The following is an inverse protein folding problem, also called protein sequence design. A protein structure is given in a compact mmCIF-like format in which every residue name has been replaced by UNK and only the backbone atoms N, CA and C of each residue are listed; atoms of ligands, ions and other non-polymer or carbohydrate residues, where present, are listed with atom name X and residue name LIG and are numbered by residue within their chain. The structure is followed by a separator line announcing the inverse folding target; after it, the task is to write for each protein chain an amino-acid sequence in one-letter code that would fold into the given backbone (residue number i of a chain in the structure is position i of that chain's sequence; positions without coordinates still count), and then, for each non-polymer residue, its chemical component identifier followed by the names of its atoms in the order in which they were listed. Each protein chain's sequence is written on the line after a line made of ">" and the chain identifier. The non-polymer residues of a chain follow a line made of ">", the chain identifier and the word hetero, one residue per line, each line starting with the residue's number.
data_IF_009076357615
#
_entry.id   IF_009076357615
#
_cell.length_a   1.000
_cell.length_b   1.000
_cell.length_c   1.000
_cell.angle_alpha   90.00
_cell.angle_beta   90.00
_cell.angle_gamma   90.00
#
_symmetry.space_group_name_H-M   'P 1'
#
loop_
_entity.id
_entity.type
_entity.pdbx_description
1 polymer ?
#
# COMPACT_ATOMS: atom_id res chain seq x y z
N UNK A 1 9.88 -16.23 44.72
CA UNK A 1 10.00 -15.97 43.36
C UNK A 1 9.14 -15.91 42.07
N UNK A 2 10.02 -14.64 41.29
CA UNK A 2 8.53 -13.26 41.15
C UNK A 2 8.63 -14.17 39.58
N UNK A 3 6.73 -14.28 38.99
CA UNK A 3 7.04 -14.53 37.56
C UNK A 3 7.00 -13.22 36.85
N UNK A 4 7.68 -13.35 35.84
CA UNK A 4 7.71 -12.30 35.03
C UNK A 4 6.38 -11.80 34.29
N UNK A 5 5.99 -10.87 34.68
CA UNK A 5 4.64 -10.04 34.27
C UNK A 5 4.55 -10.43 32.38
N UNK A 6 3.63 -10.84 32.12
CA UNK A 6 2.89 -11.04 30.87
C UNK A 6 3.30 -9.79 30.04
N UNK A 7 4.32 -10.06 29.04
CA UNK A 7 4.62 -8.60 28.10
C UNK A 7 3.51 -8.30 27.51
N UNK A 8 3.28 -6.84 26.62
CA UNK A 8 1.96 -6.74 25.77
C UNK A 8 1.69 -7.83 25.02
N UNK A 9 0.21 -7.32 25.13
CA UNK A 9 -0.19 -8.92 24.39
C UNK A 9 -0.46 -8.01 22.96
N UNK A 10 -0.04 -6.78 22.71
CA UNK A 10 -0.60 -6.40 21.37
C UNK A 10 0.76 -6.30 20.04
N UNK A 11 0.33 -6.10 19.26
CA UNK A 11 1.31 -5.82 18.23
C UNK A 11 2.25 -4.63 18.27
N UNK A 12 3.25 -4.13 18.06
CA UNK A 12 3.95 -3.19 17.96
C UNK A 12 2.99 -1.96 17.31
N UNK A 13 2.82 -1.94 15.73
CA UNK A 13 1.62 -1.07 15.16
C UNK A 13 0.19 -1.14 16.07
N UNK A 14 0.09 -1.43 17.20
CA UNK A 14 -1.26 -1.08 17.85
C UNK A 14 -1.06 -0.62 19.00
N UNK A 15 0.49 -0.33 19.41
CA UNK A 15 1.03 -0.07 21.36
C UNK A 15 -0.10 1.54 21.25
N UNK A 16 0.11 2.01 20.44
CA UNK A 16 -0.28 3.61 20.16
C UNK A 16 -1.68 4.22 20.04
N UNK A 17 -2.43 2.90 19.62
CA UNK A 17 -3.70 2.56 19.36
C UNK A 17 -5.14 3.58 20.18
N UNK A 18 -4.45 2.94 21.78
CA UNK A 18 -5.27 3.98 22.73
C UNK A 18 -4.76 3.90 23.93
N UNK A 19 -4.82 4.72 24.57
CA UNK A 19 -3.91 4.67 26.02
C UNK A 19 -3.84 3.78 27.04
N UNK A 20 -5.07 3.23 26.77
CA UNK A 20 -5.55 2.05 27.33
C UNK A 20 -3.96 0.75 27.21
N UNK A 21 -3.75 0.35 25.93
CA UNK A 21 -3.03 -0.01 25.07
C UNK A 21 -1.74 0.49 25.17
N UNK A 22 -1.39 1.45 25.01
CA UNK A 22 -0.44 2.45 25.46
C UNK A 22 0.17 1.99 26.98
N UNK A 23 -0.62 2.20 27.73
CA UNK A 23 0.05 1.65 29.33
C UNK A 23 -0.12 0.14 30.04
N UNK A 24 -0.91 -0.76 29.02
CA UNK A 24 -0.68 -1.96 29.01
C UNK A 24 0.85 -2.34 28.56
N UNK A 25 1.27 -1.72 27.48
CA UNK A 25 2.64 -2.32 26.60
C UNK A 25 3.83 -0.84 27.31
N UNK A 26 3.43 -0.28 28.45
CA UNK A 26 4.78 0.79 28.60
C UNK A 26 5.13 1.39 27.75
N UNK A 27 4.33 2.23 27.03
CA UNK A 27 4.82 3.05 26.20
C UNK A 27 4.09 3.88 26.17
N UNK A 28 3.46 4.52 27.03
CA UNK A 28 2.66 6.05 26.85
C UNK A 28 3.09 7.30 26.83
N UNK A 29 4.70 7.47 27.55
CA UNK A 29 5.60 8.24 26.96
C UNK A 29 5.80 8.20 25.56
N UNK A 30 5.85 7.08 24.98
CA UNK A 30 6.36 7.42 23.09
C UNK A 30 4.92 7.80 22.54
N UNK A 31 4.13 6.83 22.94
CA UNK A 31 2.70 7.22 22.12
C UNK A 31 2.12 8.64 22.60
N UNK A 32 2.89 9.50 23.12
CA UNK A 32 2.26 10.69 23.69
C UNK A 32 3.25 11.60 22.66
N UNK A 33 4.41 11.54 23.01
CA UNK A 33 5.91 12.30 22.00
C UNK A 33 5.16 11.97 20.54
N UNK A 34 4.66 10.74 20.32
CA UNK A 34 4.47 10.63 18.68
C UNK A 34 2.68 11.40 18.51
N UNK A 35 1.57 11.55 18.89
CA UNK A 35 0.69 11.93 19.12
C UNK A 35 1.00 13.67 19.31
N UNK A 36 2.00 14.36 20.10
CA UNK A 36 2.57 15.74 20.24
C UNK A 36 3.16 16.18 18.91
N UNK A 37 3.60 14.72 18.27
CA UNK A 37 4.21 15.39 16.99
C UNK A 37 3.12 15.59 15.94
N UNK A 38 2.31 14.90 15.70
CA UNK A 38 1.32 14.76 14.96
C UNK A 38 0.46 16.28 15.18
N UNK A 39 0.66 17.35 14.22
CA UNK A 39 0.35 18.26 14.24
C UNK A 39 -1.29 18.27 13.87
N UNK A 40 -1.95 18.89 14.26
CA UNK A 40 -3.21 19.03 14.08
C UNK A 40 -3.68 19.50 12.46
N UNK A 41 -3.71 18.26 11.56
CA UNK A 41 -3.37 17.76 10.65
C UNK A 41 -4.44 18.58 10.15
N UNK A 42 -4.61 19.66 9.53
CA UNK A 42 -5.97 20.79 9.17
C UNK A 42 -5.58 20.56 7.24
N UNK A 43 -4.28 19.82 6.69
CA UNK A 43 -4.21 19.90 5.30
C UNK A 43 -4.28 18.27 5.33
N UNK A 44 -4.95 17.76 4.17
CA UNK A 44 -5.13 16.85 3.70
C UNK A 44 -3.88 15.34 3.16
N UNK A 45 -3.46 14.77 3.34
CA UNK A 45 -2.37 13.95 3.16
C UNK A 45 -2.05 13.76 1.45
N UNK A 46 -1.12 13.69 0.90
CA UNK A 46 -1.08 13.53 -0.38
C UNK A 46 -1.40 12.48 -1.05
N UNK A 47 -2.51 12.22 -1.84
CA UNK A 47 -3.21 11.14 -2.03
C UNK A 47 -2.29 10.84 -3.24
N UNK A 48 -1.82 9.22 -3.51
CA UNK A 48 -0.92 8.53 -4.71
C UNK A 48 -2.06 7.58 -5.17
N UNK A 49 -2.42 7.17 -6.54
CA UNK A 49 -3.01 6.44 -6.51
C UNK A 49 -2.16 5.90 -8.14
N UNK A 50 -1.77 4.36 -8.02
CA UNK A 50 -0.99 3.60 -8.51
C UNK A 50 -2.04 2.46 -9.54
N UNK A 51 -2.24 2.60 -10.67
CA UNK A 51 -2.64 2.30 -11.87
C UNK A 51 -1.76 1.05 -12.35
N UNK A 52 -1.69 -0.17 -12.12
CA UNK A 52 -0.17 -1.45 -12.27
C UNK A 52 -0.41 -2.58 -12.76
N UNK A 53 -0.04 -3.63 -13.31
CA UNK A 53 -0.36 -4.71 -13.87
C UNK A 53 0.55 -5.66 -12.21
N UNK A 54 0.16 -7.08 -12.24
CA UNK A 54 0.77 -7.27 -11.09
C UNK A 54 2.32 -8.20 -11.49
N UNK A 55 2.03 -8.30 -12.68
CA UNK A 55 3.32 -9.04 -12.97
C UNK A 55 4.20 -8.36 -14.38
N UNK A 56 3.92 -6.77 -14.89
CA UNK A 56 4.74 -5.55 -14.93
C UNK A 56 5.89 -5.75 -14.36
N UNK A 57 6.71 -5.77 -14.75
CA UNK A 57 8.40 -5.54 -14.05
C UNK A 57 8.50 -4.08 -14.00
N UNK A 58 7.93 -2.78 -14.82
CA UNK A 58 8.24 -2.25 -14.32
C UNK A 58 7.17 -1.47 -12.73
N UNK A 59 5.73 -1.78 -12.93
CA UNK A 59 5.44 -1.75 -12.03
C UNK A 59 5.84 -2.58 -10.52
N UNK A 60 6.26 -3.15 -10.60
CA UNK A 60 6.97 -4.19 -9.38
C UNK A 60 8.04 -3.57 -8.93
N UNK A 61 8.82 -3.09 -9.86
CA UNK A 61 10.30 -2.23 -9.10
C UNK A 61 9.92 -0.95 -8.76
N UNK A 62 8.58 -0.09 -9.34
CA UNK A 62 7.65 1.13 -9.27
C UNK A 62 7.52 1.02 -7.40
N UNK A 63 7.00 -0.13 -7.50
CA UNK A 63 6.22 -0.80 -5.87
C UNK A 63 7.08 -0.72 -4.87
N UNK A 64 8.14 -1.50 -5.10
CA UNK A 64 9.48 -2.38 -4.18
C UNK A 64 10.47 -0.94 -4.10
N UNK A 65 10.48 -0.06 -5.10
CA UNK A 65 11.77 0.94 -4.64
C UNK A 65 11.47 2.28 -4.58
N UNK A 66 10.27 2.48 -4.84
CA UNK A 66 9.74 3.84 -4.87
C UNK A 66 7.92 4.03 -3.62
N UNK A 67 7.69 3.14 -4.10
CA UNK A 67 6.13 3.52 -3.36
C UNK A 67 5.99 2.95 -1.91
N UNK A 68 6.71 1.73 -1.59
CA UNK A 68 6.75 1.19 -0.49
C UNK A 68 7.46 1.83 0.94
N UNK A 69 8.66 2.10 0.21
CA UNK A 69 9.48 2.41 0.96
C UNK A 69 8.94 4.22 1.51
N UNK A 70 9.06 4.87 0.56
CA UNK A 70 8.47 6.20 0.51
C UNK A 70 6.97 6.31 1.88
N UNK A 71 5.91 5.26 1.39
CA UNK A 71 4.77 5.33 2.01
C UNK A 71 5.44 4.82 3.76
N UNK A 72 6.50 4.13 4.03
CA UNK A 72 7.07 3.96 5.05
C UNK A 72 7.66 4.86 6.16
N UNK A 73 8.34 5.82 5.14
CA UNK A 73 8.74 6.72 5.91
C UNK A 73 7.70 8.12 5.95
N UNK A 74 6.75 8.43 4.92
CA UNK A 74 5.74 9.30 4.85
C UNK A 74 3.85 9.21 4.87
N UNK A 75 4.13 7.82 5.83
CA UNK A 75 2.58 7.55 6.02
C UNK A 75 1.50 8.47 6.36
N UNK A 76 1.98 9.63 7.27
CA UNK A 76 1.43 10.85 7.96
C UNK A 76 0.76 11.37 7.50
N UNK A 77 1.69 11.81 6.14
CA UNK A 77 1.34 12.91 5.19
C UNK A 77 1.15 12.02 3.39
N UNK A 78 0.73 10.91 3.65
CA UNK A 78 0.89 10.04 1.85
C UNK A 78 -0.32 9.29 2.17
N UNK A 79 -1.54 8.47 1.54
CA UNK A 79 -1.83 7.69 1.37
C UNK A 79 -2.23 7.30 -0.22
N UNK A 80 -2.24 6.05 -0.51
CA UNK A 80 -2.37 5.49 -1.31
C UNK A 80 -3.03 4.42 -1.84
N UNK A 81 -3.51 4.28 -2.82
CA UNK A 81 -4.50 3.74 -3.54
C UNK A 81 -4.05 2.54 -4.40
N UNK A 82 -4.50 1.62 -4.75
CA UNK A 82 -4.07 0.74 -5.66
C UNK A 82 -4.98 0.34 -6.65
N UNK A 83 -4.64 0.23 -7.89
CA UNK A 83 -5.38 -0.13 -9.04
C UNK A 83 -5.10 -1.52 -9.56
N UNK A 84 -4.96 -2.60 -8.77
CA UNK A 84 -4.47 -4.10 -10.21
C UNK A 84 -5.54 -4.08 -11.28
N UNK A 85 -5.10 -3.34 -12.63
CA UNK A 85 -6.04 -3.77 -14.22
C UNK A 85 -4.96 -3.27 -14.88
N UNK A 86 -4.47 -1.82 -15.34
CA UNK A 86 -3.53 -1.32 -16.01
C UNK A 86 -3.71 -1.59 -17.54
N UNK A 87 -3.35 -2.38 -18.26
CA UNK A 87 -3.50 -2.59 -20.04
C UNK A 87 -4.75 -4.03 -20.19
N UNK A 88 -5.26 -4.18 -19.30
CA UNK A 88 -5.89 -5.48 -19.58
C UNK A 88 -7.27 -4.81 -20.00
N UNK A 89 -8.07 -5.76 -20.38
CA UNK A 89 -9.52 -5.56 -21.25
C UNK A 89 -10.59 -6.23 -20.67
N UNK A 90 -11.37 -5.63 -20.44
CA UNK A 90 -13.01 -6.28 -19.92
C UNK A 90 -13.85 -6.80 -21.23
N UNK A 91 -13.86 -8.01 -21.09
CA UNK A 91 -14.81 -9.15 -22.45
C UNK A 91 -15.86 -9.29 -22.23
N UNK A 92 -16.99 -8.76 -22.53
CA UNK A 92 -18.65 -9.14 -22.65
C UNK A 92 -18.87 -10.83 -22.97
N UNK A 93 -17.58 -11.45 -22.62
CA UNK A 93 -17.84 -12.97 -23.34
C UNK A 93 -17.79 -13.86 -21.49
N UNK A 94 -18.35 -14.69 -21.30
CA UNK A 94 -18.48 -15.57 -20.14
C UNK A 94 -17.69 -16.48 -19.69
N UNK A 95 -16.96 -17.02 -20.74
CA UNK A 95 -15.42 -17.54 -20.54
C UNK A 95 -14.11 -17.32 -19.60
N UNK A 96 -14.18 -16.00 -20.36
CA UNK A 96 -13.12 -14.88 -19.55
C UNK A 96 -13.08 -13.74 -19.64
N UNK A 97 -13.61 -12.97 -18.33
CA UNK A 97 -14.33 -11.84 -18.64
C UNK A 97 -13.13 -10.52 -18.56
N UNK A 98 -11.66 -10.84 -18.92
CA UNK A 98 -10.66 -10.09 -18.57
C UNK A 98 -9.37 -10.51 -19.40
N UNK A 99 -8.66 -10.08 -20.32
CA UNK A 99 -7.51 -10.09 -20.81
C UNK A 99 -6.29 -9.17 -20.57
N UNK A 100 -5.70 -9.88 -20.18
CA UNK A 100 -3.67 -8.89 -19.96
C UNK A 100 -3.02 -9.40 -20.62
N UNK A 101 -2.08 -8.34 -20.50
CA UNK A 101 -0.42 -8.15 -21.63
C UNK A 101 0.00 -9.26 -21.17
N UNK A 102 0.30 -9.72 -20.04
CA UNK A 102 1.17 -10.99 -19.67
C UNK A 102 0.31 -12.31 -19.64
N UNK A 103 -0.98 -12.23 -20.03
CA UNK A 103 -1.85 -13.24 -20.23
C UNK A 103 -2.53 -13.78 -19.03
N UNK A 104 -2.78 -14.59 -18.68
CA UNK A 104 -3.84 -15.07 -18.08
C UNK A 104 -3.48 -15.33 -16.76
N UNK A 105 -2.40 -15.65 -16.27
CA UNK A 105 -1.61 -15.54 -14.62
C UNK A 105 -1.72 -14.16 -14.66
N UNK A 106 -1.24 -13.47 -15.32
CA UNK A 106 -1.26 -11.51 -15.14
C UNK A 106 -2.88 -11.69 -14.16
N UNK A 107 -4.00 -11.78 -15.41
CA UNK A 107 -5.43 -11.44 -14.68
C UNK A 107 -5.83 -12.21 -13.36
N UNK A 108 -5.29 -13.07 -13.24
CA UNK A 108 -5.26 -13.98 -11.74
C UNK A 108 -4.20 -12.70 -11.02
N UNK A 109 -3.41 -12.64 -10.94
CA UNK A 109 -2.82 -12.08 -10.55
C UNK A 109 -3.31 -10.38 -10.18
N UNK A 110 -3.50 -9.55 -10.72
CA UNK A 110 -4.80 -8.49 -10.53
C UNK A 110 -5.52 -8.63 -9.82
N UNK A 111 -6.50 -10.07 -10.24
CA UNK A 111 -7.50 -10.54 -9.41
C UNK A 111 -7.03 -10.48 -7.37
N UNK A 112 -5.91 -11.84 -7.97
CA UNK A 112 -5.64 -12.01 -5.90
C UNK A 112 -5.84 -10.77 -5.22
N UNK A 113 -4.76 -9.73 -5.91
CA UNK A 113 -4.18 -8.69 -5.49
C UNK A 113 -5.83 -7.95 -5.20
N UNK A 114 -6.65 -7.64 -6.10
CA UNK A 114 -7.91 -6.85 -5.70
C UNK A 114 -8.35 -7.38 -4.85
N UNK A 115 -8.51 -8.83 -4.58
CA UNK A 115 -9.13 -9.58 -3.31
C UNK A 115 -8.38 -9.25 -2.27
N UNK A 116 -6.99 -9.01 -2.06
CA UNK A 116 -6.11 -8.99 -1.07
C UNK A 116 -6.75 -7.40 -0.33
N UNK A 117 -6.67 -6.60 -1.35
CA UNK A 117 -7.09 -5.28 -1.20
C UNK A 117 -8.19 -4.24 -0.21
N UNK A 118 -9.08 -5.41 -0.76
CA UNK A 118 -10.32 -5.53 -0.15
C UNK A 118 -10.65 -6.46 1.06
N UNK A 119 -10.12 -7.01 1.20
CA UNK A 119 -10.09 -8.11 2.55
C UNK A 119 -9.48 -7.53 4.11
N UNK A 120 -8.19 -6.88 3.69
CA UNK A 120 -6.56 -6.79 4.59
C UNK A 120 -7.03 -5.45 4.67
N UNK A 121 -7.65 -4.08 3.68
CA UNK A 121 -7.41 -3.01 4.22
C UNK A 121 -6.09 -2.14 4.36
N UNK A 122 -5.78 -1.90 5.62
CA UNK A 122 -4.65 -0.89 6.14
C UNK A 122 -3.39 -1.98 5.95
N UNK A 123 -3.72 -3.47 5.89
CA UNK A 123 -2.10 -4.02 5.30
C UNK A 123 -2.10 -4.33 4.22
N UNK A 124 -3.51 -4.23 3.35
CA UNK A 124 -2.96 -4.29 1.74
C UNK A 124 -1.23 -3.91 1.43
N UNK A 125 -1.06 -2.64 1.37
CA UNK A 125 0.00 -2.27 0.75
C UNK A 125 1.54 -3.10 0.74
N UNK A 126 1.42 -3.76 2.43
CA UNK A 126 2.69 -4.92 2.86
C UNK A 126 2.70 -5.95 2.26
N UNK A 127 1.38 -6.54 1.97
CA UNK A 127 1.15 -8.15 1.51
C UNK A 127 1.43 -7.67 0.15
N UNK A 128 0.84 -6.50 -0.75
CA UNK A 128 1.49 -6.23 -2.21
C UNK A 128 2.86 -6.22 -2.79
N UNK A 129 3.50 -5.37 -1.44
CA UNK A 129 4.86 -4.89 -1.93
C UNK A 129 5.44 -6.59 -1.71
N UNK A 130 5.30 -7.25 -0.70
CA UNK A 130 5.96 -8.45 -0.50
C UNK A 130 6.10 -9.20 -1.72
N UNK A 131 4.51 -9.70 -2.06
CA UNK A 131 4.54 -10.28 -3.55
C UNK A 131 4.82 -9.22 -4.76
N UNK A 132 4.85 -8.43 -4.93
CA UNK A 132 5.91 -7.73 -5.90
C UNK A 132 7.45 -8.30 -5.82
N UNK A 133 7.76 -7.92 -4.71
CA UNK A 133 9.30 -8.61 -4.38
C UNK A 133 9.53 -9.88 -4.84
N UNK A 134 8.85 -10.56 -4.47
CA UNK A 134 9.07 -12.07 -4.75
C UNK A 134 9.45 -12.22 -6.16
N UNK A 135 9.83 -13.29 -6.20
CA UNK A 135 10.32 -13.72 -7.73
C UNK A 135 9.18 -14.20 -8.58
N UNK A 136 8.44 -14.99 -7.72
CA UNK A 136 7.34 -15.61 -8.54
C UNK A 136 5.77 -14.33 -7.67
N UNK A 137 5.19 -13.59 -8.17
CA UNK A 137 4.50 -13.00 -7.40
C UNK A 137 2.94 -13.87 -7.07
N UNK A 138 2.73 -14.60 -7.89
CA UNK A 138 1.31 -15.68 -7.53
C UNK A 138 1.50 -16.44 -6.55
N UNK A 139 3.05 -17.67 -6.58
CA UNK A 139 3.38 -18.20 -5.73
C UNK A 139 3.60 -17.50 -4.31
N UNK A 140 3.89 -15.71 -4.25
CA UNK A 140 3.88 -15.33 -2.93
C UNK A 140 2.74 -14.73 -2.21
N UNK A 141 1.69 -15.07 -2.93
CA UNK A 141 0.77 -14.19 -2.94
C UNK A 141 -0.03 -14.99 -1.08
N UNK A 142 0.10 -16.31 -0.78
CA UNK A 142 -0.51 -16.84 0.30
C UNK A 142 0.62 -16.98 1.18
N UNK A 143 2.07 -16.84 1.35
CA UNK A 143 2.79 -16.64 2.31
C UNK A 143 2.97 -15.28 2.66
N UNK A 144 2.85 -14.23 1.87
CA UNK A 144 2.81 -12.65 2.38
C UNK A 144 1.64 -12.13 2.92
N UNK A 145 0.32 -13.28 2.67
CA UNK A 145 -1.15 -12.43 3.11
C UNK A 145 -0.69 -13.30 4.71
N UNK A 146 -0.68 -14.37 4.83
CA UNK A 146 -0.05 -14.92 6.16
C UNK A 146 0.87 -14.30 7.26
N UNK A 147 2.02 -13.63 6.31
CA UNK A 147 3.10 -13.05 7.22
C UNK A 147 2.34 -11.73 7.31
N UNK A 148 1.70 -11.06 6.50
CA UNK A 148 1.27 -9.28 6.79
C UNK A 148 -0.19 -9.28 7.27
N UNK A 149 -1.12 -10.19 7.24
CA UNK A 149 -2.12 -10.33 7.02
C UNK A 149 -3.27 -11.48 8.00
N UNK A 150 -2.07 -12.04 9.21
CA UNK A 150 -2.44 -13.39 9.49
C UNK A 150 -4.22 -13.66 10.09
N UNK A 151 -4.95 -12.40 9.77
CA UNK A 151 -6.27 -12.16 10.62
C UNK A 151 -7.07 -12.69 9.21
N UNK A 152 -7.11 -12.75 7.89
CA UNK A 152 -7.38 -13.05 6.76
C UNK A 152 -6.61 -14.22 6.30
N UNK A 153 -7.94 -15.61 5.70
CA UNK A 153 -7.45 -16.47 5.74
C UNK A 153 -7.12 -16.59 3.77
N UNK A 154 -6.35 -17.23 3.08
CA UNK A 154 -6.60 -17.64 2.18
C UNK A 154 -7.39 -18.22 1.76
N UNK A 155 -7.92 -19.07 1.90
CA UNK A 155 -9.13 -19.25 1.43
C UNK A 155 -10.79 -18.32 1.17
N UNK A 156 -10.12 -17.40 2.23
CA UNK A 156 -11.32 -16.39 1.74
C UNK A 156 -10.83 -15.38 0.90
N UNK A 157 -9.55 -15.05 0.71
CA UNK A 157 -9.18 -14.68 -1.26
C UNK A 157 -9.21 -15.76 -2.18
N UNK A 158 -8.95 -16.97 -2.59
CA UNK A 158 -9.53 -18.08 -3.18
C UNK A 158 -10.99 -17.63 -3.58
N UNK A 159 -11.90 -17.65 -2.34
CA UNK A 159 -13.28 -17.58 -2.23
C UNK A 159 -13.76 -16.16 -3.13
N UNK A 160 -13.21 -15.02 -2.94
CA UNK A 160 -13.23 -13.86 -3.81
C UNK A 160 -12.83 -13.75 -5.16
N UNK A 161 -11.56 -14.58 -5.57
CA UNK A 161 -11.16 -14.50 -6.87
C UNK A 161 -12.12 -15.22 -7.61
N UNK A 162 -13.12 -16.67 -6.90
CA UNK A 162 -13.57 -17.37 -7.87
C UNK A 162 -14.85 -16.93 -7.40
N UNK A 163 -15.34 -15.99 -6.99
CA UNK A 163 -17.06 -15.51 -6.59
C UNK A 163 -17.03 -14.49 -7.59
N UNK A 164 -18.35 -14.43 -7.48
CA UNK A 164 -18.86 -12.70 -8.53
C UNK A 164 -18.00 -11.62 -7.57
N UNK A 165 -17.69 -11.35 -6.01
CA UNK A 165 -16.54 -10.24 -5.82
C UNK A 165 -15.66 -10.24 -6.64
N UNK A 166 -14.90 -10.45 -6.52
CA UNK A 166 -13.46 -11.17 -7.18
C UNK A 166 -13.86 -10.66 -8.99
N UNK A 167 -14.86 -10.70 -9.06
CA UNK A 167 -15.44 -9.88 -10.66
C UNK A 167 -15.58 -8.69 -10.42
N UNK A 168 -16.25 -8.11 -9.70
CA UNK A 168 -16.75 -6.68 -9.32
C UNK A 168 -15.56 -5.70 -8.84
N UNK A 169 -15.10 -6.66 -8.01
CA UNK A 169 -13.43 -5.65 -7.79
C UNK A 169 -12.84 -5.10 -9.03
N UNK A 170 -12.15 -6.17 -10.13
CA UNK A 170 -11.72 -5.94 -11.39
C UNK A 170 -12.54 -4.61 -12.23
N UNK A 171 -13.96 -5.11 -12.59
CA UNK A 171 -14.64 -4.27 -12.89
C UNK A 171 -14.83 -2.79 -12.65
N UNK A 172 -14.40 -2.94 -11.19
CA UNK A 172 -14.75 -1.31 -10.74
C UNK A 172 -12.95 -1.06 -10.62
N UNK A 173 -12.00 -1.67 -10.67
CA UNK A 173 -10.76 -1.20 -11.36
C UNK A 173 -10.62 -1.10 -12.37
N UNK A 174 -11.47 -1.14 -13.31
CA UNK A 174 -11.35 -1.28 -15.15
C UNK A 174 -12.40 0.15 -15.40
N UNK A 175 -13.38 0.53 -14.68
CA UNK A 175 -14.18 1.66 -14.40
C UNK A 175 -13.05 2.86 -14.07
N UNK A 176 -12.32 2.38 -12.97
CA UNK A 176 -11.34 3.67 -12.48
C UNK A 176 -10.05 3.82 -13.04
N UNK A 177 -9.35 2.68 -14.28
CA UNK A 177 -8.78 2.80 -15.59
C UNK A 177 -9.10 3.37 -16.67
N UNK A 178 -10.20 3.36 -16.91
CA UNK A 178 -10.81 4.00 -18.31
C UNK A 178 -11.36 5.12 -17.48
N UNK A 179 -11.60 6.04 -16.31
CA UNK A 179 -12.00 7.27 -16.33
C UNK A 179 -10.66 8.13 -16.52
N UNK A 180 -9.68 7.53 -15.98
CA UNK A 180 -8.20 8.16 -16.56
C UNK A 180 -8.64 9.44 -17.32
N UNK A 181 -8.20 10.69 -17.45
CA UNK A 181 -8.02 11.75 -18.06
C UNK A 181 -6.91 12.68 -17.32
N UNK A 182 -5.74 12.86 -18.31
CA UNK A 182 -5.92 12.25 -19.96
C UNK A 182 -5.69 10.25 -19.54
N UNK A 183 -6.29 9.84 -20.39
CA UNK A 183 -6.28 8.15 -20.71
C UNK A 183 -4.75 7.41 -20.44
N UNK A 184 -4.43 6.68 -19.69
CA UNK A 184 -2.82 5.98 -19.74
C UNK A 184 -2.54 5.95 -21.10
N UNK A 185 -1.28 5.75 -21.09
CA UNK A 185 -0.71 5.27 -22.37
C UNK A 185 0.69 4.11 -22.01
N UNK A 186 0.85 4.21 -20.94
CA UNK A 186 1.66 3.46 -20.14
C UNK A 186 1.87 3.16 -18.69
N UNK A 187 1.90 1.90 -18.31
CA UNK A 187 2.30 1.72 -16.57
C UNK A 187 3.47 1.36 -16.53
N UNK A 188 3.51 1.62 -14.88
CA UNK A 188 3.03 2.19 -14.09
C UNK A 188 2.36 3.25 -14.65
N UNK A 189 1.31 3.78 -14.27
CA UNK A 189 0.48 5.36 -13.95
C UNK A 189 0.30 5.72 -12.88
N UNK A 190 0.85 6.68 -12.45
CA UNK A 190 0.35 7.27 -11.17
C UNK A 190 0.35 9.26 -10.98
N UNK A 191 -0.86 8.74 -10.31
CA UNK A 191 -1.81 10.37 -9.66
C UNK A 191 -1.52 10.61 -8.67
N UNK A 192 -1.39 11.96 -8.43
CA UNK A 192 -1.03 12.75 -7.73
C UNK A 192 -2.44 13.56 -7.38
N UNK A 193 -2.92 13.27 -6.00
CA UNK A 193 -4.23 13.80 -5.27
C UNK A 193 -5.50 13.98 -6.78
N UNK A 194 -5.34 12.99 -7.17
CA UNK A 194 -6.45 12.64 -8.58
C UNK A 194 -5.60 13.46 -9.48
N UNK A 195 -4.74 13.85 -9.69
CA UNK A 195 -3.85 14.45 -11.50
C UNK A 195 -2.62 13.70 -11.93
N UNK A 196 -2.89 13.56 -12.81
CA UNK A 196 -1.53 13.28 -13.65
C UNK A 196 -1.28 14.54 -14.71
N UNK A 197 0.40 14.29 -14.25
CA UNK A 197 1.06 14.95 -15.05
C UNK A 197 2.44 14.39 -15.45
N UNK A 198 3.08 14.28 -16.42
CA UNK A 198 4.19 13.60 -16.98
C UNK A 198 5.29 14.47 -16.34
N UNK A 199 5.13 15.58 -15.53
CA UNK A 199 6.51 15.79 -14.49
C UNK A 199 6.28 15.56 -13.17
N UNK A 200 5.36 14.89 -12.98
CA UNK A 200 5.25 14.49 -11.78
C UNK A 200 5.29 12.81 -11.72
N UNK A 201 4.83 12.15 -13.03
CA UNK A 201 5.47 11.33 -12.69
C UNK A 201 6.82 10.59 -12.88
N UNK A 202 7.20 11.66 -13.94
CA UNK A 202 8.86 11.18 -14.05
C UNK A 202 9.69 11.51 -13.12
N UNK A 203 9.15 12.49 -12.04
CA UNK A 203 9.78 13.04 -10.55
C UNK A 203 9.56 11.34 -9.74
N UNK A 204 8.79 10.88 -9.71
CA UNK A 204 8.35 9.80 -8.94
C UNK A 204 8.75 9.03 -9.49
N UNK A 205 8.84 8.54 -10.58
CA UNK A 205 10.30 7.15 -10.42
C UNK A 205 11.80 7.74 -10.56
N UNK A 206 11.73 9.11 -10.29
CA UNK A 206 12.75 9.20 -9.78
C UNK A 206 13.45 8.76 -8.62
N UNK A 207 12.20 9.83 -7.46
CA UNK A 207 12.57 9.56 -5.99
C UNK A 207 10.70 10.03 -6.17
N UNK A 208 10.11 9.45 -5.33
CA UNK A 208 8.66 9.72 -5.74
C UNK A 208 8.83 9.98 -3.64
N UNK A 209 9.47 10.41 -2.86
CA UNK A 209 9.70 10.22 -1.43
C UNK A 209 9.97 12.16 -1.24
N UNK A 210 10.84 12.56 -2.20
CA UNK A 210 10.88 13.78 -2.84
C UNK A 210 10.15 14.69 -3.16
N UNK A 211 9.25 14.16 -4.43
CA UNK A 211 8.07 14.65 -4.74
C UNK A 211 7.36 14.41 -4.01
N UNK A 212 6.36 13.96 -3.02
CA UNK A 212 5.59 13.92 -1.60
C UNK A 212 5.62 14.60 -0.95
N UNK A 213 6.86 14.55 -0.57
CA UNK A 213 7.75 15.78 0.28
C UNK A 213 6.95 17.54 -0.12
N UNK A 214 7.43 17.79 -1.22
CA UNK A 214 7.50 18.83 -2.31
C UNK A 214 5.90 18.76 -2.10
N UNK A 215 5.16 17.75 -2.68
CA UNK A 215 3.60 18.42 -3.36
C UNK A 215 2.90 18.51 -1.45
N UNK A 216 3.06 17.63 -0.72
CA UNK A 216 2.52 18.35 0.72
C UNK A 216 2.60 19.56 1.05
N UNK A 217 1.15 20.25 1.66
CA UNK A 217 0.67 21.73 1.64
C UNK A 217 1.33 21.96 3.39
N UNK A 218 1.26 21.33 3.90
CA UNK A 218 1.09 21.04 5.55
C UNK A 218 2.59 20.94 6.03
N UNK A 219 2.70 21.48 7.58
CA UNK A 219 3.91 21.44 8.11
C UNK A 219 4.71 19.92 8.00
N UNK A 220 5.99 20.07 7.52
CA UNK A 220 6.87 18.92 6.31
C UNK A 220 7.32 18.29 7.46
N UNK A 221 7.22 17.08 8.02
CA UNK A 221 8.17 16.59 8.98
C UNK A 221 9.20 16.31 8.91
N UNK A 222 9.89 15.77 9.70
CA UNK A 222 11.56 15.61 9.81
C UNK A 222 12.01 14.94 8.75
N UNK A 223 11.47 14.07 8.42
CA UNK A 223 12.02 13.01 7.09
C UNK A 223 11.93 14.28 5.98
N UNK A 224 10.43 14.88 5.48
CA UNK A 224 11.35 15.79 4.65
C UNK A 224 12.04 17.33 4.89
N UNK A 225 12.31 17.12 5.83
CA UNK A 225 13.63 18.27 6.50
C UNK A 225 14.96 18.28 6.13
N UNK A 226 15.13 16.66 6.10
CA UNK A 226 16.49 16.53 6.75
C UNK A 226 17.51 16.81 8.15
N UNK A 227 16.24 17.32 8.78
CA UNK A 227 16.10 17.47 10.22
C UNK A 227 17.04 16.30 11.03
N UNK A 228 18.01 16.21 12.07
CA UNK A 228 19.03 15.28 11.99
C UNK A 228 17.85 14.24 13.42
N UNK A 229 17.24 13.56 13.32
CA UNK A 229 17.24 12.26 14.01
C UNK A 229 17.75 11.54 15.05
N UNK A 230 18.30 12.76 16.02
CA UNK A 230 19.17 12.30 17.27
C UNK A 230 18.64 10.65 17.54
N UNK A 231 19.32 9.73 17.43
CA UNK A 231 19.03 8.57 17.94
C UNK A 231 19.97 8.87 19.23
N UNK A 232 19.32 8.60 20.05
CA UNK A 232 20.05 8.15 21.45
C UNK A 232 20.73 6.46 21.67
N UNK A 233 22.15 6.33 21.61
CA UNK A 233 22.70 5.20 21.60
C UNK A 233 21.72 4.57 23.09
N UNK A 234 21.12 2.81 22.94
CA UNK A 234 20.81 2.42 23.69
C UNK A 234 21.92 1.46 23.92
N UNK A 235 22.23 1.21 25.30
CA UNK A 235 22.77 -0.17 25.91
C UNK A 235 21.90 -1.18 26.09
N UNK A 236 21.84 -2.26 25.23
CA UNK A 236 20.78 -3.30 25.38
C UNK A 236 22.23 -4.15 26.46
#
# INVERSE_FOLDING_TARGET
>A
MSHPKPGCRYPPSQWCRSLEIAIECKVQKQCMEMNAIRPNQTVPPVSVTLYYESLCPACRVFMSEQLFPTWTMLQDIMTVTLVPYGNAKELLSANSPFTCQHGEPECRGNMIEACIIHLTGHSALHVIYCMASAANVLDAAEPCLELYAPSVSWSSVVSCVRGALGYQLMHSNAVMTRALNPAHTHIPWVTFNGEYTEENEDKAMSSLYHLVCQLYKGVKPPACTGAPVRVDRSFC
#
